data_IF_590346927754
#
_entry.id   IF_590346927754
#
_cell.length_a   1.000
_cell.length_b   1.000
_cell.length_c   1.000
_cell.angle_alpha   90.00
_cell.angle_beta   90.00
_cell.angle_gamma   90.00
#
_symmetry.space_group_name_H-M   'P 1'
#
loop_
_entity.id
_entity.type
_entity.pdbx_description
1 polymer ?
#
# COMPACT_ATOMS: atom_id res chain seq x y z
N UNK A 1 19.37 7.51 3.85
CA UNK A 1 18.80 7.87 2.57
C UNK A 1 18.43 9.32 2.10
N UNK A 2 17.74 10.71 2.51
CA UNK A 2 17.79 11.62 1.75
C UNK A 2 19.44 12.36 2.11
N UNK A 3 20.23 12.01 2.95
CA UNK A 3 21.54 12.49 3.15
C UNK A 3 22.31 11.72 1.87
N UNK A 4 22.47 10.48 1.72
CA UNK A 4 22.94 9.46 0.55
C UNK A 4 22.75 10.09 -0.82
N UNK A 5 21.58 10.23 -0.89
CA UNK A 5 20.91 11.26 -2.00
C UNK A 5 21.90 12.22 -2.71
N UNK A 6 21.60 13.13 -1.42
CA UNK A 6 21.99 14.24 -1.45
C UNK A 6 23.54 14.35 -2.10
N UNK A 7 24.16 13.70 -1.03
CA UNK A 7 25.84 13.40 -1.73
C UNK A 7 25.86 12.84 -3.22
N UNK A 8 25.29 11.82 -3.39
CA UNK A 8 25.31 11.32 -4.46
C UNK A 8 24.95 12.15 -5.85
N UNK A 9 23.68 12.94 -5.69
CA UNK A 9 23.29 14.03 -6.47
C UNK A 9 24.84 15.04 -6.87
N UNK A 10 25.47 15.69 -5.34
CA UNK A 10 26.77 16.51 -5.83
C UNK A 10 27.82 15.94 -5.92
N UNK A 11 28.47 14.73 -5.72
CA UNK A 11 29.57 14.26 -6.55
C UNK A 11 28.98 14.11 -7.99
N UNK A 12 28.05 13.61 -8.83
CA UNK A 12 27.78 13.23 -10.25
C UNK A 12 27.71 14.88 -10.77
N UNK A 13 26.85 15.96 -9.95
CA UNK A 13 27.08 17.51 -10.59
C UNK A 13 28.62 18.22 -10.90
N UNK A 14 29.60 17.53 -9.36
CA UNK A 14 30.67 17.68 -9.86
C UNK A 14 31.53 17.34 -10.63
N UNK A 15 31.30 15.48 -10.83
CA UNK A 15 32.03 15.08 -12.21
C UNK A 15 31.69 15.96 -13.35
N UNK A 16 30.32 16.26 -13.81
CA UNK A 16 29.56 16.70 -14.91
C UNK A 16 30.36 18.46 -15.14
N UNK A 17 30.76 19.00 -14.39
CA UNK A 17 31.38 20.64 -14.17
C UNK A 17 32.88 20.24 -14.61
N UNK A 18 33.32 19.22 -13.92
CA UNK A 18 34.65 19.02 -13.83
C UNK A 18 35.29 18.53 -15.40
N UNK A 19 34.72 17.48 -15.47
CA UNK A 19 34.36 16.75 -16.85
C UNK A 19 34.09 18.15 -18.47
N UNK A 20 32.88 19.06 -17.78
CA UNK A 20 32.71 19.94 -19.00
C UNK A 20 33.94 21.14 -19.30
N UNK A 21 34.14 20.93 -18.19
CA UNK A 21 35.60 22.23 -18.15
C UNK A 21 36.94 21.65 -18.70
N UNK A 22 36.76 20.58 -18.63
CA UNK A 22 38.32 19.73 -19.29
C UNK A 22 37.78 19.43 -20.94
N UNK A 23 36.78 19.82 -21.01
CA UNK A 23 36.44 19.76 -22.76
C UNK A 23 36.50 21.12 -23.28
N UNK A 24 36.18 21.98 -22.73
CA UNK A 24 36.76 23.63 -22.42
C UNK A 24 37.78 23.60 -22.62
N UNK A 25 38.71 23.41 -21.99
CA UNK A 25 40.18 23.47 -22.10
C UNK A 25 40.60 23.16 -23.44
N UNK A 26 41.00 21.70 -23.88
CA UNK A 26 40.79 20.74 -24.55
C UNK A 26 40.84 21.38 -25.95
N UNK A 27 38.95 21.91 -25.77
CA UNK A 27 38.65 22.62 -27.34
C UNK A 27 39.33 24.04 -27.04
N UNK A 28 40.49 24.38 -26.91
CA UNK A 28 40.75 25.90 -27.16
C UNK A 28 42.27 25.59 -28.05
N UNK A 29 41.78 26.32 -28.65
CA UNK A 29 42.91 26.27 -30.31
C UNK A 29 44.45 26.57 -29.70
N UNK A 30 45.35 25.62 -29.99
CA UNK A 30 46.84 26.24 -29.89
C UNK A 30 47.52 26.01 -31.42
N UNK A 31 48.40 26.68 -31.61
CA UNK A 31 49.09 26.81 -32.59
C UNK A 31 49.70 25.28 -33.06
N UNK A 32 49.95 24.37 -32.08
CA UNK A 32 50.32 23.03 -32.19
C UNK A 32 49.13 22.17 -32.82
N UNK A 33 49.33 21.19 -33.82
CA UNK A 33 48.59 20.19 -34.74
C UNK A 33 48.20 19.42 -32.99
N UNK A 34 46.92 18.87 -33.41
CA UNK A 34 45.85 18.45 -32.26
C UNK A 34 46.03 16.89 -32.02
N UNK A 35 47.31 16.92 -31.39
CA UNK A 35 48.05 15.56 -30.53
C UNK A 35 46.95 14.48 -30.15
N UNK A 36 47.51 12.92 -30.43
CA UNK A 36 46.16 12.51 -30.42
C UNK A 36 46.31 12.21 -29.23
N UNK A 37 46.76 12.37 -28.39
CA UNK A 37 47.31 12.50 -26.47
C UNK A 37 45.37 13.23 -26.04
N UNK A 38 45.58 14.49 -26.75
CA UNK A 38 44.88 15.75 -26.87
C UNK A 38 43.49 14.83 -27.16
N UNK A 39 42.87 13.99 -28.35
CA UNK A 39 42.19 13.68 -28.61
C UNK A 39 41.59 12.62 -27.70
N UNK A 40 42.50 11.45 -27.24
CA UNK A 40 42.38 10.77 -26.09
C UNK A 40 41.75 11.40 -24.80
N UNK A 41 42.39 12.44 -24.71
CA UNK A 41 41.78 13.22 -23.02
C UNK A 41 40.30 13.70 -23.19
N UNK A 42 40.19 14.35 -24.38
CA UNK A 42 38.76 15.02 -24.65
C UNK A 42 37.65 13.58 -25.19
N UNK A 43 38.10 12.36 -25.60
CA UNK A 43 37.06 11.23 -25.64
C UNK A 43 36.91 10.72 -24.26
N UNK A 44 37.72 10.77 -23.14
CA UNK A 44 37.46 10.59 -21.71
C UNK A 44 36.78 11.85 -20.97
N UNK A 45 37.21 13.04 -21.66
CA UNK A 45 36.35 13.64 -20.87
C UNK A 45 34.70 13.57 -21.25
N UNK A 46 34.30 13.55 -22.50
CA UNK A 46 33.14 13.18 -23.26
C UNK A 46 32.88 12.03 -22.70
N UNK A 47 33.05 10.77 -22.27
CA UNK A 47 32.54 9.61 -21.88
C UNK A 47 32.09 9.74 -20.47
N UNK A 48 32.87 10.37 -19.69
CA UNK A 48 32.74 10.40 -17.92
C UNK A 48 31.49 11.67 -17.94
N UNK A 49 31.83 12.68 -18.66
CA UNK A 49 30.45 13.58 -19.02
C UNK A 49 28.93 12.79 -18.72
N UNK A 50 28.98 11.91 -19.85
CA UNK A 50 27.83 11.24 -19.99
C UNK A 50 27.60 10.02 -19.34
N UNK A 51 28.56 9.57 -18.85
CA UNK A 51 28.30 8.26 -17.73
C UNK A 51 27.70 9.18 -16.27
N UNK A 52 28.53 10.32 -15.92
CA UNK A 52 28.02 11.14 -14.67
C UNK A 52 26.08 11.69 -14.80
N UNK A 53 26.27 11.91 -16.33
CA UNK A 53 24.26 12.25 -16.88
C UNK A 53 23.52 11.49 -16.65
N UNK A 54 24.21 10.04 -17.05
CA UNK A 54 22.93 8.75 -16.80
C UNK A 54 22.90 8.27 -15.37
N UNK A 55 24.29 8.07 -14.57
CA UNK A 55 24.00 8.20 -12.96
C UNK A 55 23.06 9.08 -12.89
N UNK A 56 22.90 10.53 -12.80
CA UNK A 56 22.03 11.73 -12.29
C UNK A 56 20.60 10.98 -12.56
N UNK A 57 20.40 10.47 -13.75
CA UNK A 57 19.01 10.12 -14.20
C UNK A 57 18.79 9.11 -13.52
N UNK A 58 19.33 7.76 -13.53
CA UNK A 58 19.22 7.06 -12.69
C UNK A 58 18.93 6.81 -11.63
N UNK A 59 19.45 8.22 -10.63
CA UNK A 59 19.31 8.41 -9.33
C UNK A 59 17.90 9.15 -9.22
N UNK A 60 17.57 10.02 -9.96
CA UNK A 60 15.98 10.69 -10.06
C UNK A 60 15.26 9.20 -10.18
N UNK A 61 15.62 8.46 -11.07
CA UNK A 61 14.95 7.11 -11.30
C UNK A 61 14.41 6.54 -10.09
N UNK A 62 15.56 6.51 -8.90
CA UNK A 62 15.80 5.73 -7.75
C UNK A 62 14.39 6.84 -6.84
N UNK A 63 15.06 7.51 -6.53
CA UNK A 63 14.02 8.72 -5.79
C UNK A 63 12.53 8.62 -5.86
N UNK A 64 12.22 9.13 -7.12
CA UNK A 64 10.78 8.48 -7.99
C UNK A 64 9.90 7.24 -7.18
N UNK A 65 10.92 6.23 -7.48
CA UNK A 65 10.60 4.96 -6.88
C UNK A 65 10.35 5.15 -5.64
N UNK A 66 11.49 5.16 -4.57
CA UNK A 66 11.51 5.41 -3.41
C UNK A 66 10.36 6.19 -2.94
N UNK A 67 9.60 7.39 -3.31
CA UNK A 67 8.27 7.89 -2.97
C UNK A 67 7.19 7.58 -3.14
N UNK A 68 6.76 6.63 -4.39
CA UNK A 68 6.08 5.66 -5.10
C UNK A 68 5.39 4.84 -3.83
N UNK A 69 6.80 3.85 -3.54
CA UNK A 69 6.48 2.92 -2.87
C UNK A 69 6.33 3.04 -1.25
N UNK A 70 6.82 3.74 -1.09
CA UNK A 70 6.42 4.81 0.40
C UNK A 70 5.02 5.09 0.65
N UNK A 71 4.54 5.89 -0.60
CA UNK A 71 2.90 6.34 -0.54
C UNK A 71 2.17 4.38 -0.69
N UNK A 72 2.36 3.59 -0.77
CA UNK A 72 1.85 2.15 -1.34
C UNK A 72 2.00 1.77 0.24
N UNK A 73 2.52 1.74 0.94
CA UNK A 73 2.86 1.44 2.08
C UNK A 73 1.95 1.51 3.31
N UNK A 74 2.18 2.91 3.04
CA UNK A 74 0.83 3.73 4.08
C UNK A 74 -0.23 3.29 3.45
N UNK A 75 -0.76 3.46 2.22
CA UNK A 75 -2.34 2.96 1.26
C UNK A 75 -2.29 1.58 2.10
N UNK A 76 -1.36 0.65 2.13
CA UNK A 76 -1.63 -0.48 2.40
C UNK A 76 -1.82 -0.73 3.91
N UNK A 77 -0.96 0.11 4.97
CA UNK A 77 -1.62 0.14 6.37
C UNK A 77 -3.01 0.53 6.65
N UNK A 78 -3.54 1.66 5.91
CA UNK A 78 -4.95 2.28 5.72
C UNK A 78 -5.66 1.03 5.49
N UNK A 79 -5.72 0.46 4.38
CA UNK A 79 -6.24 -0.75 3.66
C UNK A 79 -6.77 -1.74 4.91
N UNK A 80 -5.55 -2.17 5.74
CA UNK A 80 -5.57 -3.04 6.74
C UNK A 80 -5.80 -2.36 8.03
N UNK A 81 -5.93 -1.54 8.49
CA UNK A 81 -6.91 -1.19 9.73
C UNK A 81 -8.11 -0.72 8.93
N UNK A 82 -8.86 -0.83 8.13
CA UNK A 82 -10.12 -0.88 7.68
C UNK A 82 -10.61 -2.29 7.65
N UNK A 83 -9.51 -3.10 7.27
CA UNK A 83 -10.25 -4.65 6.95
C UNK A 83 -10.45 -4.78 8.32
N UNK A 84 -9.13 -4.56 9.67
CA UNK A 84 -9.58 -5.22 10.97
C UNK A 84 -10.78 -4.39 11.87
N UNK A 85 -11.03 -2.93 11.36
CA UNK A 85 -12.10 -2.47 12.06
C UNK A 85 -13.60 -3.20 11.47
N UNK A 86 -13.74 -3.34 9.87
CA UNK A 86 -14.84 -4.30 9.40
C UNK A 86 -15.24 -5.94 10.47
N UNK A 87 -13.92 -6.21 10.16
CA UNK A 87 -13.73 -7.42 10.66
C UNK A 87 -14.35 -7.90 12.15
N UNK A 88 -14.38 -6.47 13.44
CA UNK A 88 -14.70 -6.66 14.30
C UNK A 88 -16.56 -5.99 14.46
N UNK A 89 -16.23 -5.26 13.55
CA UNK A 89 -17.83 -4.89 13.06
C UNK A 89 -18.88 -6.07 12.84
N UNK A 90 -18.21 -6.88 11.88
CA UNK A 90 -19.26 -8.28 11.72
C UNK A 90 -19.02 -8.94 12.74
N UNK A 91 -17.98 -9.49 13.92
CA UNK A 91 -17.93 -9.89 14.95
C UNK A 91 -19.37 -9.27 15.84
N UNK A 92 -19.25 -8.02 15.96
CA UNK A 92 -19.80 -7.73 16.83
C UNK A 92 -21.76 -7.99 16.53
N UNK A 93 -22.25 -7.41 14.85
CA UNK A 93 -23.23 -7.88 14.60
C UNK A 93 -23.81 -9.64 14.45
N UNK A 94 -22.33 -10.21 14.57
CA UNK A 94 -22.25 -11.76 14.52
C UNK A 94 -23.13 -12.10 16.05
N UNK A 95 -22.76 -11.19 17.34
CA UNK A 95 -22.55 -11.50 18.23
C UNK A 95 -24.27 -11.12 18.80
N UNK A 96 -24.50 -9.81 18.42
CA UNK A 96 -25.64 -9.24 18.30
C UNK A 96 -27.10 -10.16 18.15
N UNK A 97 -26.72 -10.74 16.39
CA UNK A 97 -27.63 -11.66 15.84
C UNK A 97 -27.78 -12.85 16.62
N UNK A 98 -26.84 -13.44 17.06
CA UNK A 98 -26.95 -15.16 18.03
C UNK A 98 -27.48 -14.69 19.50
N UNK A 99 -27.52 -13.50 20.06
CA UNK A 99 -27.81 -12.94 21.02
C UNK A 99 -30.06 -13.38 21.11
N UNK A 100 -30.01 -12.72 19.48
CA UNK A 100 -31.20 -12.31 19.22
C UNK A 100 -31.71 -13.26 19.21
N UNK A 101 -31.41 -13.98 18.48
CA UNK A 101 -31.58 -15.86 18.04
C UNK A 101 -32.03 -16.60 19.53
N UNK A 102 -31.34 -16.62 20.49
CA UNK A 102 -31.57 -16.78 21.83
C UNK A 102 -32.67 -16.49 22.33
N UNK A 103 -32.92 -15.42 22.02
CA UNK A 103 -34.25 -14.31 22.65
C UNK A 103 -35.13 -14.84 22.44
N UNK A 104 -35.04 -14.90 20.78
CA UNK A 104 -36.54 -15.36 20.47
C UNK A 104 -37.27 -17.05 20.36
N UNK A 105 -35.67 -17.84 20.59
CA UNK A 105 -36.09 -19.34 21.29
C UNK A 105 -36.82 -19.35 22.00
N UNK A 106 -36.10 -18.47 23.43
CA UNK A 106 -37.01 -18.45 24.67
C UNK A 106 -38.35 -18.12 24.53
N UNK A 107 -38.81 -17.04 23.78
CA UNK A 107 -39.99 -16.74 23.69
C UNK A 107 -41.30 -17.41 23.33
N UNK A 108 -40.09 -18.69 22.09
CA UNK A 108 -41.12 -18.88 21.55
C UNK A 108 -41.38 -20.40 22.43
N UNK A 109 -40.12 -21.15 22.78
CA UNK A 109 -41.07 -22.02 24.00
C UNK A 109 -41.40 -21.89 24.75
N UNK A 110 -41.12 -20.22 25.71
CA UNK A 110 -42.77 -19.90 26.93
C UNK A 110 -43.58 -20.04 26.09
N UNK A 111 -44.12 -19.38 24.88
CA UNK A 111 -45.64 -19.40 24.17
C UNK A 111 -45.82 -20.40 24.35
N UNK A 112 -45.30 -21.79 23.18
CA UNK A 112 -45.55 -22.90 22.85
C UNK A 112 -45.68 -23.80 24.73
N UNK A 113 -45.39 -23.19 25.62
CA UNK A 113 -45.55 -24.37 27.24
C UNK A 113 -46.87 -23.68 27.42
N UNK A 114 -46.87 -22.28 27.49
CA UNK A 114 -48.22 -21.32 28.10
C UNK A 114 -49.30 -22.19 27.11
N UNK A 115 -49.34 -22.24 25.58
CA UNK A 115 -50.31 -22.64 24.51
C UNK A 115 -50.49 -24.30 25.26
N UNK A 116 -49.86 -25.46 25.30
CA UNK A 116 -49.77 -26.69 25.63
C UNK A 116 -50.30 -26.57 26.85
N UNK A 117 -50.28 -25.82 27.86
CA UNK A 117 -50.75 -25.53 29.62
C UNK A 117 -52.09 -24.96 29.31
N UNK A 118 -52.56 -24.13 28.42
CA UNK A 118 -54.14 -23.52 28.52
C UNK A 118 -55.40 -24.21 28.30
N UNK A 119 -56.02 -23.92 28.93
CA UNK A 119 -57.39 -24.87 28.61
C UNK A 119 -58.33 -25.06 27.32
N UNK A 120 -57.77 -23.69 26.34
CA UNK A 120 -58.20 -23.66 24.97
C UNK A 120 -57.41 -25.15 23.74
N UNK A 121 -57.16 -25.75 23.98
CA UNK A 121 -56.18 -26.88 23.47
C UNK A 121 -57.43 -27.15 22.64
N UNK A 122 -56.83 -26.50 21.19
CA UNK A 122 -57.89 -27.33 19.38
C UNK A 122 -57.05 -28.47 19.37
N UNK A 123 -57.79 -29.74 19.89
CA UNK A 123 -57.06 -31.01 19.48
C UNK A 123 -56.90 -31.01 18.04
N UNK A 124 -55.90 -31.77 17.23
CA UNK A 124 -55.29 -31.61 16.65
C UNK A 124 -55.97 -32.35 15.40
N UNK A 125 -57.26 -33.43 15.61
CA UNK A 125 -58.68 -34.01 14.87
C UNK A 125 -59.37 -33.46 15.95
N UNK A 126 -60.51 -33.10 15.47
CA UNK A 126 -61.78 -32.02 15.58
C UNK A 126 -62.76 -32.81 16.36
N UNK A 127 -62.20 -33.92 17.85
CA UNK A 127 -63.31 -34.32 18.64
C UNK A 127 -63.73 -33.36 19.59
N UNK A 128 -64.97 -33.34 20.05
CA UNK A 128 -65.26 -32.61 21.45
C UNK A 128 -64.65 -32.97 22.51
N UNK A 129 -64.37 -31.73 23.35
CA UNK A 129 -63.82 -32.04 24.85
C UNK A 129 -64.84 -33.24 25.40
N UNK A 130 -64.84 -34.26 25.66
CA UNK A 130 -65.77 -35.35 26.33
C UNK A 130 -65.93 -34.66 28.24
N UNK A 131 -67.38 -33.56 27.82
CA UNK A 131 -67.79 -33.02 29.18
C UNK A 131 -67.49 -33.91 30.30
N UNK A 132 -66.88 -33.98 31.37
CA UNK A 132 -66.97 -34.70 32.83
C UNK A 132 -67.70 -33.84 34.00
N UNK A 133 -68.74 -34.12 34.35
CA UNK A 133 -69.06 -33.57 35.50
C UNK A 133 -68.50 -34.14 36.82
#
# INVERSE_FOLDING_TARGET
MAEEYRQRVDNNVEKLVENFRGLLKTAKVKDKTNSSREAFQTSIYATTLVQASEALLKLVSEMKLSVALGDFEGMNQTVDATVDDLAKRCDDVDAHLAHLSSDIASALFELENHYYQSKWRCPPDGEPAADSG
#
